data_IF_697734277351
#
_entry.id   IF_697734277351
#
_cell.length_a   1.000
_cell.length_b   1.000
_cell.length_c   1.000
_cell.angle_alpha   90.00
_cell.angle_beta   90.00
_cell.angle_gamma   90.00
#
_symmetry.space_group_name_H-M   'P 1'
#
loop_
_entity.id
_entity.type
_entity.pdbx_description
1 polymer ?
#
# COMPACT_ATOMS: atom_id res chain seq x y z
N UNK A 1 18.00 14.62 -26.49
CA UNK A 1 17.67 13.73 -25.17
C UNK A 1 18.34 14.21 -24.10
N UNK A 2 18.23 14.92 -22.59
CA UNK A 2 19.37 15.82 -22.10
C UNK A 2 19.39 14.43 -21.46
N UNK A 3 21.16 15.24 -20.82
CA UNK A 3 21.95 14.42 -20.05
C UNK A 3 21.66 13.85 -18.55
N UNK A 4 21.04 14.96 -18.19
CA UNK A 4 20.24 15.19 -16.59
C UNK A 4 18.96 14.10 -16.82
N UNK A 5 18.41 13.31 -18.00
CA UNK A 5 17.20 12.53 -18.13
C UNK A 5 17.70 11.09 -17.83
N UNK A 6 19.09 11.12 -18.74
CA UNK A 6 19.97 9.25 -18.87
C UNK A 6 20.58 8.96 -17.12
N UNK A 7 21.32 10.20 -16.64
CA UNK A 7 21.61 9.94 -15.54
C UNK A 7 20.66 9.85 -14.46
N UNK A 8 19.47 10.22 -14.26
CA UNK A 8 18.38 10.12 -13.68
C UNK A 8 17.71 8.33 -13.79
N UNK A 9 17.54 8.15 -15.14
CA UNK A 9 17.28 6.74 -15.72
C UNK A 9 18.11 5.38 -15.34
N UNK A 10 20.26 6.01 -15.10
CA UNK A 10 20.66 5.26 -14.48
C UNK A 10 20.29 4.90 -13.30
N UNK A 11 20.24 5.71 -12.24
CA UNK A 11 19.71 6.05 -10.95
C UNK A 11 18.72 4.56 -10.58
N UNK A 12 17.29 4.97 -11.67
CA UNK A 12 16.36 4.37 -11.22
C UNK A 12 16.30 3.08 -11.42
N UNK A 13 17.77 2.90 -12.26
CA UNK A 13 17.48 1.44 -13.37
C UNK A 13 18.71 0.47 -11.61
N UNK A 14 19.66 1.19 -11.56
CA UNK A 14 20.17 0.56 -10.20
C UNK A 14 19.37 0.50 -8.77
N UNK A 15 18.33 1.50 -8.41
CA UNK A 15 17.55 1.41 -7.52
C UNK A 15 16.58 0.25 -7.92
N UNK A 16 16.09 -0.43 -8.95
CA UNK A 16 15.67 -1.04 -9.49
C UNK A 16 16.08 -2.59 -9.60
N UNK A 17 17.60 -2.67 -9.85
CA UNK A 17 18.03 -3.93 -9.56
C UNK A 17 18.58 -4.05 -7.88
N UNK A 18 18.51 -2.83 -7.32
CA UNK A 18 18.78 -3.03 -5.89
C UNK A 18 17.73 -3.48 -5.09
N UNK A 19 16.70 -3.49 -5.80
CA UNK A 19 15.59 -3.91 -5.22
C UNK A 19 15.21 -5.61 -5.41
N UNK A 20 15.46 -5.32 -6.42
CA UNK A 20 15.73 -6.72 -7.18
C UNK A 20 16.30 -7.83 -6.36
N UNK A 21 17.91 -7.28 -6.15
CA UNK A 21 18.55 -7.88 -5.19
C UNK A 21 18.50 -8.13 -3.95
N UNK A 22 17.69 -7.00 -2.88
CA UNK A 22 17.27 -7.43 -2.23
C UNK A 22 16.10 -8.39 -1.54
N UNK A 23 15.46 -8.32 -2.36
CA UNK A 23 13.65 -8.91 -2.75
C UNK A 23 14.68 -10.62 -3.37
N UNK A 24 15.86 -10.68 -3.86
CA UNK A 24 16.20 -12.12 -4.34
C UNK A 24 17.18 -12.83 -2.58
N UNK A 25 17.85 -11.62 -1.96
CA UNK A 25 18.46 -12.24 -0.43
C UNK A 25 16.93 -12.50 0.03
N UNK A 26 15.83 -11.68 0.69
CA UNK A 26 14.52 -12.11 1.35
C UNK A 26 14.12 -13.43 1.13
N UNK A 27 13.97 -13.87 0.02
CA UNK A 27 13.42 -14.69 -0.78
C UNK A 27 14.49 -16.08 -0.14
N UNK A 28 15.80 -15.91 -0.41
CA UNK A 28 16.69 -16.81 -0.18
C UNK A 28 17.01 -16.90 1.34
N UNK A 29 16.29 -16.28 2.24
CA UNK A 29 16.95 -16.20 3.48
C UNK A 29 15.45 -16.75 4.52
N UNK A 30 14.20 -16.53 3.73
CA UNK A 30 12.97 -16.91 4.43
C UNK A 30 12.46 -18.72 3.93
N UNK A 31 13.55 -18.89 2.57
CA UNK A 31 13.41 -20.74 2.48
C UNK A 31 13.92 -21.28 3.41
N UNK A 32 15.00 -20.74 4.28
CA UNK A 32 15.76 -21.31 5.37
C UNK A 32 15.44 -21.01 6.62
N UNK A 33 14.06 -20.24 6.75
CA UNK A 33 13.44 -20.02 8.31
C UNK A 33 12.46 -21.01 8.85
N UNK A 34 12.70 -21.72 9.69
CA UNK A 34 11.69 -22.66 10.50
C UNK A 34 10.48 -21.99 11.28
N UNK A 35 10.79 -20.82 11.48
CA UNK A 35 9.49 -20.05 12.55
C UNK A 35 9.02 -19.04 11.59
N UNK A 36 7.64 -19.76 11.81
CA UNK A 36 6.11 -19.16 11.48
C UNK A 36 6.36 -17.64 11.47
N UNK A 37 6.56 -16.62 12.95
CA UNK A 37 7.12 -15.61 12.95
C UNK A 37 7.83 -14.75 12.18
N UNK A 38 9.16 -15.29 12.10
CA UNK A 38 10.05 -14.76 10.99
C UNK A 38 9.35 -14.53 9.62
N UNK A 39 8.95 -15.59 9.02
CA UNK A 39 7.98 -15.61 7.86
C UNK A 39 7.23 -14.74 7.41
N UNK A 40 6.51 -14.48 8.29
CA UNK A 40 5.30 -13.13 8.21
C UNK A 40 6.18 -11.95 8.64
N UNK A 41 7.00 -11.77 8.41
CA UNK A 41 7.92 -10.23 9.10
C UNK A 41 8.54 -10.21 7.61
N UNK A 42 9.04 -11.47 6.79
CA UNK A 42 9.75 -11.09 5.43
C UNK A 42 8.67 -11.06 4.62
N UNK A 43 7.70 -11.42 4.47
CA UNK A 43 6.56 -11.73 3.55
C UNK A 43 6.20 -9.93 3.63
N UNK A 44 6.03 -9.37 4.68
CA UNK A 44 5.64 -8.00 4.90
C UNK A 44 6.73 -6.65 4.29
N UNK A 45 8.06 -7.15 4.36
CA UNK A 45 8.76 -6.69 4.06
C UNK A 45 9.31 -6.85 2.31
N UNK A 46 8.64 -7.75 1.90
CA UNK A 46 8.73 -7.94 0.38
C UNK A 46 7.50 -7.18 -0.28
N UNK A 47 6.02 -7.03 0.43
CA UNK A 47 5.22 -6.38 -0.14
C UNK A 47 5.66 -4.74 -0.22
N UNK A 48 6.51 -4.55 0.73
CA UNK A 48 6.68 -3.08 0.72
C UNK A 48 7.76 -2.81 -0.03
N UNK A 49 9.12 -3.59 -0.34
CA UNK A 49 10.04 -3.52 -1.30
C UNK A 49 9.28 -3.37 -2.77
N UNK A 50 8.01 -4.35 -2.99
CA UNK A 50 7.61 -4.27 -4.49
C UNK A 50 6.54 -2.96 -4.79
N UNK A 51 6.26 -2.46 -3.42
CA UNK A 51 5.38 -1.45 -3.31
C UNK A 51 5.96 -0.34 -3.83
N UNK A 52 7.21 0.05 -3.36
CA UNK A 52 8.35 1.02 -3.73
C UNK A 52 8.57 0.81 -5.27
N UNK A 53 9.31 -0.91 -5.52
CA UNK A 53 9.42 -0.60 -6.75
C UNK A 53 8.67 -0.67 -7.86
N UNK A 54 7.31 -0.56 -7.53
CA UNK A 54 6.00 -0.29 -8.55
C UNK A 54 6.08 1.05 -8.80
N UNK A 55 5.99 2.10 -7.88
CA UNK A 55 5.82 3.04 -7.78
C UNK A 55 6.85 3.93 -8.73
N UNK A 56 8.58 3.51 -8.60
CA UNK A 56 9.77 3.49 -9.53
C UNK A 56 9.53 3.10 -10.61
N UNK A 57 8.83 2.02 -11.44
CA UNK A 57 8.57 1.53 -12.62
C UNK A 57 7.75 2.48 -13.39
N UNK A 58 6.18 3.16 -12.71
CA UNK A 58 5.54 3.49 -13.02
C UNK A 58 5.51 5.04 -13.42
N UNK A 59 7.05 5.09 -13.06
CA UNK A 59 7.60 7.11 -13.23
C UNK A 59 8.12 7.31 -14.70
N UNK A 60 8.42 5.83 -14.77
CA UNK A 60 9.56 5.49 -16.19
C UNK A 60 8.56 5.62 -17.55
N UNK A 61 7.54 4.79 -17.45
CA UNK A 61 6.59 4.56 -18.13
C UNK A 61 5.79 5.43 -19.24
N UNK A 62 5.58 7.07 -18.37
CA UNK A 62 5.34 8.21 -18.70
C UNK A 62 6.15 9.29 -19.06
N UNK A 63 7.14 8.80 -18.74
CA UNK A 63 8.81 10.16 -19.29
C UNK A 63 8.69 11.42 -18.17
N UNK A 64 8.04 11.49 -17.14
CA UNK A 64 7.60 12.07 -16.17
C UNK A 64 8.83 11.37 -15.04
N UNK A 65 9.88 12.13 -14.28
CA UNK A 65 10.37 11.61 -13.34
C UNK A 65 10.06 11.63 -12.11
N UNK A 66 8.98 12.52 -11.85
CA UNK A 66 8.50 13.00 -10.26
C UNK A 66 7.06 12.57 -10.30
N UNK A 67 6.40 12.03 -11.05
CA UNK A 67 4.79 11.97 -10.88
C UNK A 67 4.20 10.88 -11.09
N UNK A 68 3.30 10.70 -10.47
CA UNK A 68 2.29 9.06 -11.60
C UNK A 68 0.62 9.54 -11.38
N UNK A 69 -0.03 8.90 -12.36
CA UNK A 69 -1.42 9.09 -12.05
C UNK A 69 -1.98 8.27 -11.02
N UNK A 70 -2.41 9.07 -10.19
CA UNK A 70 -3.05 8.05 -8.80
C UNK A 70 -3.94 6.84 -9.13
N UNK A 71 -4.71 6.63 -10.15
CA UNK A 71 -5.47 5.66 -10.81
C UNK A 71 -5.23 4.75 -11.22
N UNK A 72 -3.81 5.14 -12.05
CA UNK A 72 -3.27 3.86 -12.65
C UNK A 72 -2.78 3.07 -10.92
N UNK A 73 -1.77 3.87 -10.74
CA UNK A 73 -1.24 3.66 -9.28
C UNK A 73 -1.31 2.69 -8.84
N UNK A 74 -2.52 3.12 -7.92
CA UNK A 74 -3.76 2.58 -7.03
C UNK A 74 -3.76 0.48 -7.67
N UNK A 75 -4.66 0.63 -8.90
CA UNK A 75 -4.63 0.27 -10.06
C UNK A 75 -4.34 -1.07 -9.69
N UNK A 76 -2.91 -0.45 -10.06
CA UNK A 76 -1.63 -1.53 -10.51
C UNK A 76 -1.26 -2.36 -9.45
N UNK A 77 -1.15 -1.46 -7.97
CA UNK A 77 -0.62 -1.84 -6.90
C UNK A 77 -1.90 -2.57 -5.97
N UNK A 78 -2.52 -2.58 -6.32
CA UNK A 78 -4.24 -3.37 -5.73
C UNK A 78 -4.24 -4.50 -6.52
N UNK A 79 -3.87 -4.72 -7.79
CA UNK A 79 -3.74 -5.84 -8.65
C UNK A 79 -2.51 -6.79 -7.68
N UNK A 80 -1.13 -6.12 -7.68
CA UNK A 80 -0.33 -7.03 -7.43
C UNK A 80 -0.29 -7.58 -6.12
N UNK A 81 -0.99 -7.09 -5.25
CA UNK A 81 -1.57 -7.20 -3.52
C UNK A 81 -2.33 -8.53 -3.80
N UNK A 82 -3.46 -8.56 -4.63
CA UNK A 82 -4.13 -9.57 -4.72
C UNK A 82 -3.83 -10.53 -5.07
N UNK A 83 -2.83 -10.93 -6.07
CA UNK A 83 -2.14 -11.86 -6.78
C UNK A 83 -0.98 -12.09 -5.87
N UNK A 84 -0.73 -11.71 -4.43
CA UNK A 84 0.20 -12.63 -3.66
C UNK A 84 -0.48 -12.88 -2.62
N UNK A 85 -2.04 -12.67 -2.73
CA UNK A 85 -2.87 -13.58 -2.02
C UNK A 85 -3.44 -14.36 -2.51
N UNK A 86 -3.63 -15.51 -2.71
CA UNK A 86 -4.18 -16.01 -3.11
C UNK A 86 -5.65 -16.80 -2.23
N UNK A 87 -6.36 -15.91 -2.18
CA UNK A 87 -7.75 -16.35 -1.44
C UNK A 87 -8.98 -16.04 -2.57
N UNK A 88 -9.48 -16.88 -3.49
CA UNK A 88 -10.74 -16.98 -4.60
C UNK A 88 -12.07 -16.34 -3.49
N UNK A 89 -12.11 -16.92 -2.27
CA UNK A 89 -13.51 -15.66 -2.18
C UNK A 89 -13.28 -14.48 -1.23
N UNK A 90 -12.25 -13.36 -1.51
CA UNK A 90 -12.02 -12.17 -1.28
C UNK A 90 -12.31 -11.66 -2.37
N UNK A 91 -13.02 -10.62 -2.59
CA UNK A 91 -14.04 -9.95 -3.84
C UNK A 91 -13.09 -8.80 -3.24
N UNK A 92 -12.18 -7.88 -3.75
CA UNK A 92 -11.55 -6.38 -3.89
C UNK A 92 -12.32 -5.56 -5.09
N UNK A 93 -13.17 -4.55 -4.75
CA UNK A 93 -13.56 -3.35 -5.40
C UNK A 93 -12.27 -1.92 -5.28
N UNK A 94 -12.42 -1.73 -6.60
CA UNK A 94 -11.37 -0.66 -6.76
C UNK A 94 -12.77 0.86 -7.76
N UNK A 95 -12.79 1.74 -7.01
CA UNK A 95 -14.04 2.72 -8.00
C UNK A 95 -12.99 4.35 -7.44
N UNK A 96 -13.02 5.01 -7.98
CA UNK A 96 -12.37 6.24 -7.97
C UNK A 96 -13.06 7.55 -8.92
N UNK A 97 -13.53 8.19 -8.19
CA UNK A 97 -14.52 9.41 -9.33
C UNK A 97 -13.14 10.59 -9.97
N UNK A 98 -11.78 10.44 -9.95
CA UNK A 98 -11.23 10.98 -11.15
C UNK A 98 -9.76 9.93 -11.22
N UNK A 99 -9.90 9.63 -12.40
CA UNK A 99 -9.06 9.02 -13.10
C UNK A 99 -7.46 9.72 -13.81
N UNK A 100 -7.75 10.93 -13.86
CA UNK A 100 -6.56 11.83 -14.50
C UNK A 100 -5.67 12.74 -13.14
N UNK A 101 -6.00 12.50 -11.97
CA UNK A 101 -5.80 13.33 -10.70
C UNK A 101 -3.92 12.49 -10.68
N UNK A 102 -3.02 13.36 -10.79
CA UNK A 102 -1.74 13.66 -10.51
C UNK A 102 -1.18 13.52 -9.49
N UNK A 103 -0.40 12.92 -8.66
CA UNK A 103 0.23 12.91 -7.30
C UNK A 103 2.25 12.94 -7.92
N UNK A 104 2.83 13.53 -6.71
CA UNK A 104 4.17 13.36 -6.82
C UNK A 104 4.71 12.65 -6.24
N UNK A 105 6.03 11.84 -6.94
CA UNK A 105 6.27 10.62 -6.02
C UNK A 105 6.40 10.91 -4.41
N UNK A 106 6.28 11.98 -3.86
CA UNK A 106 7.08 11.97 -2.72
C UNK A 106 5.57 11.66 -1.60
N UNK A 107 4.38 11.61 -2.56
CA UNK A 107 3.50 11.34 -1.82
C UNK A 107 2.76 9.94 -1.94
N UNK A 108 3.49 9.38 -3.25
CA UNK A 108 2.99 7.94 -4.18
C UNK A 108 3.43 7.25 -3.15
N UNK A 109 4.85 7.19 -2.29
CA UNK A 109 5.88 5.99 -2.06
C UNK A 109 4.68 5.71 -0.88
N UNK A 110 4.35 6.93 0.31
CA UNK A 110 3.64 6.61 1.33
C UNK A 110 2.54 6.12 1.59
N UNK A 111 1.80 6.71 0.13
CA UNK A 111 0.27 6.39 0.06
C UNK A 111 -0.07 5.02 -0.78
N UNK A 112 1.28 4.71 -1.17
CA UNK A 112 1.77 2.58 -2.00
C UNK A 112 1.95 2.26 -0.65
N UNK A 113 2.34 2.39 0.34
CA UNK A 113 2.73 1.79 1.32
C UNK A 113 1.60 1.22 2.18
N UNK A 114 1.01 2.82 2.69
CA UNK A 114 -0.16 2.69 3.88
C UNK A 114 -1.31 1.46 2.78
N UNK A 115 -1.58 1.95 1.58
CA UNK A 115 -2.58 1.43 0.89
C UNK A 115 -1.92 -0.67 1.03
N UNK A 116 -0.83 -0.49 0.59
CA UNK A 116 0.00 -2.04 1.06
C UNK A 116 -0.32 -2.56 2.41
N UNK A 117 -0.25 -2.02 3.26
CA UNK A 117 -0.27 -2.24 4.83
C UNK A 117 -1.98 -2.17 5.51
N UNK A 118 -2.75 -1.56 5.06
CA UNK A 118 -4.21 -1.64 5.47
C UNK A 118 -4.58 -3.02 4.28
N UNK A 119 -4.53 -3.17 2.94
CA UNK A 119 -5.32 -4.39 2.31
C UNK A 119 -4.62 -5.89 3.03
N UNK A 120 -3.49 -5.83 3.11
CA UNK A 120 -2.71 -6.90 3.36
C UNK A 120 -2.94 -7.35 4.64
N UNK A 121 -3.55 -6.46 5.87
CA UNK A 121 -3.94 -6.68 7.50
C UNK A 121 -5.26 -7.06 6.97
N UNK A 122 -6.20 -6.36 5.96
CA UNK A 122 -7.20 -6.77 6.17
C UNK A 122 -7.39 -8.52 5.28
N UNK A 123 -6.40 -9.19 4.63
CA UNK A 123 -6.06 -10.63 4.22
C UNK A 123 -5.72 -11.33 5.26
N UNK A 124 -4.93 -10.86 6.18
CA UNK A 124 -5.08 -11.90 7.01
C UNK A 124 -5.07 -12.02 8.19
N UNK A 125 -6.33 -10.60 8.66
CA UNK A 125 -6.86 -10.48 9.45
C UNK A 125 -8.65 -10.44 9.86
N UNK A 126 -8.56 -9.89 8.69
CA UNK A 126 -10.45 -9.69 8.77
C UNK A 126 -11.28 -10.91 8.14
N UNK A 127 -10.91 -11.57 7.04
CA UNK A 127 -11.61 -12.90 6.64
C UNK A 127 -11.15 -14.44 7.11
N UNK A 128 -10.96 -14.22 8.47
CA UNK A 128 -10.70 -15.92 9.03
C UNK A 128 -12.45 -16.58 9.45
N UNK A 129 -13.73 -15.72 9.25
CA UNK A 129 -14.76 -16.49 10.03
C UNK A 129 -15.91 -16.05 8.62
N UNK A 130 -15.14 -15.23 7.61
CA UNK A 130 -16.03 -14.58 6.94
C UNK A 130 -16.12 -15.39 5.43
N UNK A 131 -17.05 -15.96 5.11
CA UNK A 131 -17.16 -16.79 3.70
C UNK A 131 -16.91 -16.02 2.14
N UNK A 132 -17.22 -14.81 2.26
CA UNK A 132 -17.16 -13.75 1.03
C UNK A 132 -16.64 -12.98 1.25
N UNK A 133 -15.23 -12.56 1.81
CA UNK A 133 -14.81 -11.07 1.82
C UNK A 133 -14.61 -10.43 0.68
N UNK A 134 -15.02 -9.28 1.27
CA UNK A 134 -15.35 -7.88 -0.14
C UNK A 134 -13.95 -6.96 0.94
N UNK A 135 -13.06 -6.47 -0.16
CA UNK A 135 -12.69 -5.09 0.28
C UNK A 135 -12.58 -3.95 -0.94
N UNK A 136 -14.04 -3.03 -0.37
CA UNK A 136 -14.38 -1.71 -1.10
C UNK A 136 -13.20 -0.59 -1.08
N UNK A 137 -12.94 -0.14 -2.06
CA UNK A 137 -11.64 1.04 -2.11
C UNK A 137 -12.21 1.92 -2.57
N UNK A 138 -12.41 2.88 -2.22
CA UNK A 138 -12.88 4.55 -2.85
C UNK A 138 -12.02 5.30 -2.89
N UNK A 139 -11.55 6.25 -4.06
CA UNK A 139 -10.97 7.73 -3.86
C UNK A 139 -11.91 8.30 -4.63
N UNK A 140 -12.20 9.53 -3.53
CA UNK A 140 -12.83 10.87 -3.70
C UNK A 140 -12.27 11.98 -4.08
N UNK A 141 -12.00 12.54 -5.25
CA UNK A 141 -11.76 13.96 -5.14
C UNK A 141 -12.05 15.03 -5.50
N UNK A 142 -11.85 15.89 -4.55
CA UNK A 142 -12.71 17.18 -4.82
C UNK A 142 -11.80 18.57 -5.02
N UNK A 143 -11.65 19.35 -6.24
CA UNK A 143 -10.30 19.94 -6.13
C UNK A 143 -9.41 19.35 -5.86
N UNK A 144 -8.76 19.49 -4.69
CA UNK A 144 -7.03 19.14 -4.02
C UNK A 144 -7.15 18.64 -2.75
N UNK A 145 -8.58 17.88 -2.38
CA UNK A 145 -8.86 17.23 -1.49
C UNK A 145 -9.08 15.72 -1.79
N UNK A 146 -7.99 15.10 -1.60
CA UNK A 146 -8.26 13.46 -1.65
C UNK A 146 -8.88 12.70 -0.41
N UNK A 147 -9.78 12.13 -0.67
CA UNK A 147 -10.29 11.24 0.29
C UNK A 147 -10.11 9.63 -0.16
N UNK A 148 -9.64 8.99 0.27
CA UNK A 148 -9.10 7.46 0.37
C UNK A 148 -10.01 6.70 1.51
N UNK A 149 -10.88 5.85 1.09
CA UNK A 149 -11.52 4.81 1.91
C UNK A 149 -11.23 3.46 1.74
N UNK A 150 -10.59 3.20 2.39
CA UNK A 150 -10.49 1.10 2.74
C UNK A 150 -11.44 0.66 3.09
N UNK A 151 -12.46 -0.26 2.88
CA UNK A 151 -13.02 -0.81 3.96
C UNK A 151 -13.05 -2.17 3.70
N UNK A 152 -13.40 -3.32 4.97
CA UNK A 152 -13.06 -5.01 4.64
C UNK A 152 -14.74 -5.25 4.98
N UNK A 153 -15.18 -6.20 4.97
CA UNK A 153 -16.33 -6.82 5.25
C UNK A 153 -16.24 -7.70 6.49
N UNK A 154 -15.02 -8.02 7.27
CA UNK A 154 -14.38 -9.06 7.99
C UNK A 154 -14.91 -8.78 9.35
N UNK A 155 -14.19 -9.16 10.01
CA UNK A 155 -14.15 -9.25 11.57
C UNK A 155 -14.16 -7.74 12.00
N UNK A 156 -13.45 -6.83 11.47
CA UNK A 156 -13.33 -5.42 12.16
C UNK A 156 -11.65 -5.48 13.09
N UNK A 157 -11.76 -4.32 13.86
CA UNK A 157 -10.84 -4.03 14.71
C UNK A 157 -11.16 -4.49 16.02
N UNK A 158 -10.00 -4.81 17.05
CA UNK A 158 -10.56 -5.12 18.40
C UNK A 158 -11.19 -3.81 19.41
N UNK A 159 -11.52 -4.50 20.24
CA UNK A 159 -12.78 -3.18 21.56
C UNK A 159 -11.78 -1.67 21.31
N UNK A 160 -10.80 -2.46 21.37
CA UNK A 160 -9.61 -1.28 21.86
C UNK A 160 -8.69 -1.26 21.03
N UNK A 161 -8.78 -0.64 19.56
CA UNK A 161 -7.57 -0.45 18.59
C UNK A 161 -7.20 0.97 18.43
N UNK A 162 -7.81 1.81 19.11
CA UNK A 162 -7.64 3.34 19.11
C UNK A 162 -6.55 3.78 20.15
N UNK A 163 -6.47 2.58 20.91
CA UNK A 163 -5.02 2.49 22.19
C UNK A 163 -3.72 2.11 21.53
N UNK A 164 -4.07 1.23 19.92
CA UNK A 164 -2.99 1.28 18.91
C UNK A 164 -2.96 1.80 17.97
N UNK A 165 -3.71 2.98 18.12
CA UNK A 165 -3.05 4.51 17.39
C UNK A 165 -2.36 5.46 18.23
N UNK A 166 -2.52 5.51 19.18
CA UNK A 166 -1.71 6.40 20.30
C UNK A 166 -0.56 5.68 20.57
N UNK A 167 -0.61 4.37 20.91
CA UNK A 167 0.80 3.58 21.23
C UNK A 167 0.55 2.35 20.62
N UNK A 168 1.36 2.21 19.19
CA UNK A 168 1.34 1.48 18.37
C UNK A 168 2.17 0.27 18.94
N UNK A 169 1.15 -1.32 19.30
CA UNK A 169 1.54 -2.56 19.12
C UNK A 169 2.04 -3.62 18.25
N UNK A 170 1.74 -3.28 17.54
CA UNK A 170 1.98 -3.43 15.70
C UNK A 170 3.42 -3.05 14.93
N UNK A 171 4.36 -3.17 14.11
CA UNK A 171 4.95 -2.59 13.15
C UNK A 171 4.47 -2.44 11.94
N UNK A 172 2.71 -2.48 11.65
CA UNK A 172 2.08 -2.46 10.61
C UNK A 172 1.67 -0.93 11.20
N UNK A 173 1.30 -1.10 12.65
CA UNK A 173 0.12 0.26 12.75
C UNK A 173 1.43 1.51 12.85
N UNK A 174 2.27 0.88 13.49
CA UNK A 174 3.64 2.13 13.67
C UNK A 174 3.95 2.68 12.20
N UNK A 175 3.86 1.83 11.42
CA UNK A 175 4.11 2.49 9.64
C UNK A 175 2.90 3.40 9.37
N UNK A 176 1.74 2.79 9.21
CA UNK A 176 0.60 3.36 8.83
C UNK A 176 0.64 4.56 9.72
N UNK A 177 1.03 4.92 11.31
CA UNK A 177 1.18 6.60 11.60
C UNK A 177 2.36 7.18 11.29
N UNK A 178 3.54 6.61 10.97
CA UNK A 178 4.31 7.56 10.19
C UNK A 178 4.23 7.71 8.99
N UNK A 179 3.55 7.25 8.04
CA UNK A 179 3.43 7.84 6.40
C UNK A 179 1.92 8.54 6.53
N UNK A 180 1.03 8.35 7.52
CA UNK A 180 0.19 9.34 7.19
C UNK A 180 0.48 11.12 7.81
N UNK A 181 1.63 10.53 8.78
CA UNK A 181 2.42 12.39 9.23
C UNK A 181 3.34 12.73 7.98
N UNK A 182 4.11 11.56 7.06
CA UNK A 182 5.01 12.03 6.14
C UNK A 182 4.08 12.85 4.92
N UNK A 183 2.78 12.43 4.64
CA UNK A 183 1.97 13.08 3.51
C UNK A 183 1.09 14.31 4.23
N UNK A 184 1.00 14.12 5.39
CA UNK A 184 0.52 15.38 6.01
C UNK A 184 -1.24 15.17 6.10
N UNK A 185 -1.86 13.80 6.27
CA UNK A 185 -2.97 13.47 6.03
C UNK A 185 -3.48 13.35 7.53
N UNK A 186 -5.04 13.07 7.46
CA UNK A 186 -5.68 12.65 8.49
C UNK A 186 -6.44 11.53 8.37
N UNK A 187 -6.22 10.44 9.13
CA UNK A 187 -6.67 9.54 9.23
C UNK A 187 -7.44 8.81 10.35
N UNK A 188 -8.82 8.60 9.82
CA UNK A 188 -10.06 8.05 10.43
C UNK A 188 -10.33 6.55 10.59
N UNK A 189 -10.43 5.80 11.58
CA UNK A 189 -10.68 4.36 11.70
C UNK A 189 -11.56 4.04 12.80
N UNK A 190 -12.82 3.29 11.95
CA UNK A 190 -13.75 3.01 12.12
C UNK A 190 -14.25 1.63 12.07
N UNK A 191 -15.18 0.58 13.58
CA UNK A 191 -15.79 -0.73 12.90
C UNK A 191 -17.41 0.10 11.91
N UNK A 192 -17.31 -0.32 10.79
CA UNK A 192 -18.52 -0.39 10.21
C UNK A 192 -18.73 -1.65 9.37
N UNK A 193 -19.57 -2.68 9.86
CA UNK A 193 -19.65 -3.82 10.15
C UNK A 193 -18.29 -4.75 8.66
N UNK A 194 -17.39 -4.13 9.65
CA UNK A 194 -15.60 -4.53 9.22
C UNK A 194 -15.14 -3.49 9.51
N UNK A 195 -13.78 -3.73 9.56
CA UNK A 195 -13.05 -2.23 9.39
C UNK A 195 -12.76 -1.09 8.62
N UNK A 196 -12.97 0.10 9.03
CA UNK A 196 -12.37 1.37 7.75
C UNK A 196 -12.01 2.15 7.97
N UNK A 197 -11.17 2.02 7.11
CA UNK A 197 -9.60 3.67 7.08
C UNK A 197 -10.24 4.51 6.17
N UNK A 198 -10.18 5.56 6.78
CA UNK A 198 -10.59 6.66 6.04
C UNK A 198 -9.69 8.26 5.98
N UNK A 199 -8.58 8.25 5.06
CA UNK A 199 -7.47 8.60 5.02
C UNK A 199 -8.07 10.18 3.79
N UNK A 200 -7.49 11.30 4.62
CA UNK A 200 -7.67 12.80 3.81
C UNK A 200 -6.60 13.60 3.39
N UNK A 201 -5.74 13.45 2.52
CA UNK A 201 -4.88 14.58 2.36
C UNK A 201 -4.83 15.33 0.82
N UNK A 202 -3.89 16.55 1.22
CA UNK A 202 -4.15 17.33 -0.29
C UNK A 202 -3.15 16.91 -1.01
N UNK A 203 -3.24 17.65 -2.81
CA UNK A 203 -2.37 17.26 -3.55
C UNK A 203 -1.97 18.45 -4.27
#
# INVERSE_FOLDING_TARGET
MNEKELLLREIHHRVKNNLQIINSVINLQSDKIKNNELNEVLTELKGRISSIALTHQMLYQRGTATSVVLFEYLQTLIAQICTSYENESVKVRFNCNNKELVINIDTAIPLGLLVNEIITNAFKHAFKKTQHGIIDINVNVSLKDVELIIKDNGAGFPANYKESIDKPTSLGFELISILVDQISANLEMKNDNGASFALNFKV
#
